data_IF_543449214577
#
_entry.id   IF_543449214577
#
_cell.length_a   1.000
_cell.length_b   1.000
_cell.length_c   1.000
_cell.angle_alpha   90.00
_cell.angle_beta   90.00
_cell.angle_gamma   90.00
#
_symmetry.space_group_name_H-M   'P 1'
#
loop_
_entity.id
_entity.type
_entity.pdbx_description
1 polymer ?
#
# COMPACT_ATOMS: atom_id res chain seq x y z
N UNK A 1 -0.14 1.09 -3.57
CA UNK A 1 -1.23 2.42 -4.04
C UNK A 1 -1.77 1.11 -4.77
N UNK A 2 -3.31 0.79 -5.12
CA UNK A 2 -3.89 0.59 -6.06
C UNK A 2 -4.47 1.56 -7.07
N UNK A 3 -4.39 1.59 -8.53
CA UNK A 3 -4.54 2.49 -9.39
C UNK A 3 -5.87 2.09 -9.80
N UNK A 4 -6.57 2.60 -10.80
CA UNK A 4 -7.72 1.64 -11.43
C UNK A 4 -8.30 3.10 -12.87
N UNK A 5 -9.35 3.21 -12.85
CA UNK A 5 -9.69 3.76 -13.96
C UNK A 5 -10.89 4.69 -13.47
N UNK A 6 -11.03 6.09 -13.92
CA UNK A 6 -12.58 6.34 -14.11
C UNK A 6 -13.54 6.30 -14.41
N UNK A 7 -13.49 5.29 -15.90
CA UNK A 7 -14.84 5.00 -16.71
C UNK A 7 -14.27 3.60 -17.29
N UNK A 8 -14.05 3.96 -19.01
CA UNK A 8 -13.54 2.53 -19.56
C UNK A 8 -11.92 2.34 -19.56
N UNK A 9 -12.01 0.91 -19.25
CA UNK A 9 -10.83 0.53 -18.85
C UNK A 9 -9.55 0.58 -19.85
N UNK A 10 -9.05 1.47 -20.52
CA UNK A 10 -8.33 1.39 -21.59
C UNK A 10 -6.64 1.80 -21.57
N UNK A 11 -6.20 1.89 -21.89
CA UNK A 11 -4.55 1.57 -21.39
C UNK A 11 -4.32 0.86 -19.88
N UNK A 12 -3.29 2.04 -19.96
CA UNK A 12 -2.93 1.48 -18.29
C UNK A 12 -3.79 2.39 -17.16
N UNK A 13 -3.61 1.85 -15.81
CA UNK A 13 -4.88 2.29 -14.70
C UNK A 13 -4.09 3.79 -14.55
N UNK A 14 -4.99 5.19 -14.20
CA UNK A 14 -4.38 6.40 -14.38
C UNK A 14 -4.83 6.79 -12.72
N UNK A 15 -5.71 7.00 -12.20
CA UNK A 15 -5.86 7.54 -11.00
C UNK A 15 -6.90 6.35 -9.96
N UNK A 16 -7.45 6.62 -9.07
CA UNK A 16 -7.91 6.08 -8.09
C UNK A 16 -9.30 5.26 -8.25
N UNK A 17 -9.09 3.66 -7.71
CA UNK A 17 -10.62 2.83 -8.19
C UNK A 17 -11.78 3.38 -7.44
N UNK A 18 -11.72 3.89 -6.44
CA UNK A 18 -12.63 4.39 -5.58
C UNK A 18 -12.46 5.61 -4.75
N UNK A 19 -13.69 6.14 -4.64
CA UNK A 19 -13.39 7.17 -3.50
C UNK A 19 -13.16 6.98 -2.25
N UNK A 20 -11.87 7.08 -1.86
CA UNK A 20 -11.23 6.28 -0.73
C UNK A 20 -11.37 7.90 0.25
N UNK A 21 -11.06 7.94 1.51
CA UNK A 21 -11.14 9.37 2.90
C UNK A 21 -10.28 8.70 3.89
N UNK A 22 -9.04 9.26 4.00
CA UNK A 22 -7.96 9.15 4.93
C UNK A 22 -8.12 10.14 6.07
N UNK A 23 -7.49 9.96 7.06
CA UNK A 23 -7.50 10.91 8.44
C UNK A 23 -6.38 10.67 9.45
N UNK A 24 -6.60 12.29 9.67
CA UNK A 24 -5.32 11.74 11.01
C UNK A 24 -5.27 13.61 11.39
N UNK A 25 -5.67 13.15 13.25
CA UNK A 25 -6.15 14.26 13.87
C UNK A 25 -7.53 15.16 13.17
N UNK A 26 -7.67 15.83 13.27
CA UNK A 26 -8.71 17.47 12.64
C UNK A 26 -8.67 17.18 11.10
N UNK A 27 -7.70 16.75 10.07
CA UNK A 27 -7.22 16.71 9.00
C UNK A 27 -8.26 15.00 8.01
N UNK A 28 -8.86 15.10 7.44
CA UNK A 28 -9.48 14.32 6.55
C UNK A 28 -9.30 14.70 5.09
N UNK A 29 -8.55 13.70 4.34
CA UNK A 29 -8.03 14.21 3.00
C UNK A 29 -8.93 12.72 2.23
N UNK A 30 -9.01 13.01 0.86
CA UNK A 30 -10.55 12.39 0.42
C UNK A 30 -10.04 12.58 -1.25
N UNK A 31 -9.47 11.40 -1.87
CA UNK A 31 -8.67 10.79 -2.93
C UNK A 31 -10.24 11.09 -3.77
N UNK A 32 -9.95 11.06 -4.78
CA UNK A 32 -12.13 10.76 -6.16
C UNK A 32 -11.48 10.69 -7.19
N UNK A 33 -11.72 9.74 -7.95
CA UNK A 33 -11.32 9.63 -9.69
C UNK A 33 -11.35 10.80 -10.21
N UNK A 34 -10.43 10.73 -10.93
CA UNK A 34 -10.70 11.37 -12.16
C UNK A 34 -10.14 11.18 -13.65
N UNK A 35 -10.98 12.21 -14.86
CA UNK A 35 -10.67 11.17 -16.20
C UNK A 35 -9.12 11.90 -16.85
N UNK A 36 -8.87 10.99 -17.49
CA UNK A 36 -7.98 11.52 -18.03
C UNK A 36 -7.39 12.93 -18.85
N UNK A 37 -5.87 13.04 -17.94
CA UNK A 37 -5.37 14.35 -18.66
C UNK A 37 -5.94 15.54 -17.37
N UNK A 38 -6.68 14.75 -16.57
CA UNK A 38 -7.04 15.96 -15.22
C UNK A 38 -5.64 17.07 -14.64
N UNK A 39 -4.79 15.74 -14.58
CA UNK A 39 -3.52 15.76 -13.35
C UNK A 39 -4.24 15.78 -11.87
N UNK A 40 -2.83 16.19 -10.97
CA UNK A 40 -2.77 15.82 -9.95
C UNK A 40 -3.41 17.55 -9.51
N UNK A 41 -4.91 17.87 -9.00
CA UNK A 41 -5.04 18.83 -8.53
C UNK A 41 -5.03 18.97 -7.42
N UNK A 42 -4.16 19.23 -6.45
CA UNK A 42 -3.78 18.93 -4.83
C UNK A 42 -2.84 19.94 -4.09
N UNK A 43 -3.16 20.73 -3.38
CA UNK A 43 -1.61 21.17 -2.36
C UNK A 43 -0.31 20.48 -2.45
N UNK A 44 0.92 21.48 -2.61
CA UNK A 44 1.92 21.34 -3.12
C UNK A 44 2.62 19.94 -2.27
N UNK A 45 1.87 19.44 -0.97
CA UNK A 45 2.63 18.77 -0.07
C UNK A 45 1.90 17.15 -0.51
N UNK A 46 0.89 17.20 -0.48
CA UNK A 46 -0.38 15.75 -0.77
C UNK A 46 0.24 15.35 -2.85
N UNK A 47 0.37 16.49 -3.43
CA UNK A 47 0.81 16.26 -4.74
C UNK A 47 2.16 15.86 -4.86
N UNK A 48 2.97 16.23 -4.49
CA UNK A 48 4.20 14.93 -3.99
C UNK A 48 4.17 14.10 -3.57
N UNK A 49 3.45 13.37 -2.61
CA UNK A 49 3.19 12.16 -2.17
C UNK A 49 2.45 11.45 -3.63
N UNK A 50 1.67 12.03 -4.18
CA UNK A 50 0.43 11.61 -4.84
C UNK A 50 1.38 10.90 -6.23
N UNK A 51 2.59 11.91 -6.57
CA UNK A 51 3.56 11.71 -7.75
C UNK A 51 4.07 10.76 -7.63
N UNK A 52 5.02 10.32 -6.26
CA UNK A 52 5.41 9.18 -5.72
C UNK A 52 4.76 8.07 -5.72
N UNK A 53 3.80 8.03 -5.52
CA UNK A 53 2.69 6.81 -5.16
C UNK A 53 1.87 6.45 -6.90
N UNK A 54 2.41 7.21 -7.67
CA UNK A 54 2.02 6.83 -9.24
C UNK A 54 0.89 7.07 -9.75
N UNK A 55 -0.16 7.89 -9.15
CA UNK A 55 -1.22 8.72 -9.56
C UNK A 55 -1.27 9.53 -10.43
N UNK A 56 -1.78 9.30 -12.12
CA UNK A 56 -1.29 10.98 -12.95
C UNK A 56 -2.75 11.65 -12.68
N UNK A 57 -3.93 11.10 -12.63
CA UNK A 57 -5.19 12.36 -12.41
C UNK A 57 -6.02 11.59 -11.44
N UNK A 58 -6.05 13.15 -10.47
CA UNK A 58 -6.81 12.65 -9.51
C UNK A 58 -7.51 14.20 -8.28
N UNK A 59 -8.78 14.18 -8.02
CA UNK A 59 -9.36 15.20 -7.28
C UNK A 59 -9.07 15.04 -5.97
N UNK A 60 -8.71 16.42 -5.30
CA UNK A 60 -8.82 16.16 -3.58
C UNK A 60 -9.22 17.14 -3.10
N UNK A 61 -10.15 16.78 -1.70
CA UNK A 61 -10.81 17.48 -1.28
C UNK A 61 -10.09 17.25 -0.06
N UNK A 62 -9.59 18.22 0.91
CA UNK A 62 -9.41 18.52 2.13
C UNK A 62 -9.97 18.66 3.39
N UNK A 63 -10.68 18.02 4.02
CA UNK A 63 -11.47 19.11 5.38
C UNK A 63 -10.37 19.28 6.83
N UNK A 64 -10.88 20.67 7.30
CA UNK A 64 -10.17 20.50 8.96
C UNK A 64 -8.83 21.13 8.84
N UNK A 65 -7.78 21.09 9.71
CA UNK A 65 -6.71 22.03 9.88
C UNK A 65 -5.54 22.03 8.77
N UNK A 66 -5.30 21.87 7.55
CA UNK A 66 -4.31 21.32 6.99
C UNK A 66 -3.24 22.51 6.83
N UNK A 67 -3.06 23.17 7.63
CA UNK A 67 -1.95 24.04 7.49
C UNK A 67 -0.96 23.34 8.57
N UNK A 68 -1.17 22.35 9.44
CA UNK A 68 -0.47 21.16 10.17
C UNK A 68 0.16 20.41 8.86
N UNK A 69 1.27 20.55 8.28
CA UNK A 69 1.71 19.70 7.26
C UNK A 69 2.16 18.31 7.41
N UNK A 70 2.23 17.71 9.19
CA UNK A 70 2.37 16.30 9.29
C UNK A 70 1.49 15.64 9.49
N UNK A 71 0.13 16.26 9.97
CA UNK A 71 -1.34 15.52 10.05
C UNK A 71 -1.45 15.35 8.47
N UNK A 72 -1.72 16.38 7.70
CA UNK A 72 -2.27 16.39 6.34
C UNK A 72 -1.24 15.25 5.75
N UNK A 73 0.30 15.07 5.39
CA UNK A 73 0.64 14.60 4.53
C UNK A 73 0.27 12.91 5.18
N UNK A 74 0.37 12.82 6.78
CA UNK A 74 -0.18 11.61 7.33
C UNK A 74 -1.59 10.84 6.77
N UNK A 75 -2.50 12.04 6.84
CA UNK A 75 -3.80 11.62 6.35
C UNK A 75 -3.39 11.81 5.05
N UNK A 76 -2.78 11.67 4.25
CA UNK A 76 -2.82 11.77 2.84
C UNK A 76 -2.01 10.29 2.30
N UNK A 77 -1.26 9.50 3.18
CA UNK A 77 -0.86 8.48 3.03
C UNK A 77 -2.05 7.15 3.78
N UNK A 78 -2.71 7.54 4.66
CA UNK A 78 -3.82 6.77 5.01
C UNK A 78 -4.50 6.34 3.74
N UNK A 79 -4.68 7.48 3.44
CA UNK A 79 -5.83 7.40 2.40
C UNK A 79 -5.49 6.40 0.92
N UNK A 80 -4.42 6.35 0.54
CA UNK A 80 -3.57 5.94 -0.23
C UNK A 80 -3.42 4.31 -0.06
N UNK A 81 -3.23 4.26 1.09
CA UNK A 81 -3.11 2.54 2.05
C UNK A 81 -4.39 2.11 1.69
N UNK A 82 -5.60 2.60 2.50
CA UNK A 82 -6.75 2.25 1.80
C UNK A 82 -7.26 2.05 0.63
N UNK A 83 -6.55 1.99 -0.72
CA UNK A 83 -6.97 1.93 -1.64
C UNK A 83 -6.85 0.27 -2.20
N UNK A 84 -5.95 -0.03 -1.35
CA UNK A 84 -5.74 -1.88 -1.49
C UNK A 84 -6.89 -2.39 -0.35
N UNK A 85 -7.03 -1.33 0.77
CA UNK A 85 -7.89 -1.95 2.06
C UNK A 85 -9.62 -2.35 1.03
N UNK A 86 -9.77 -1.14 -0.09
CA UNK A 86 -11.13 -1.41 -1.08
C UNK A 86 -10.89 -2.71 -1.39
N UNK A 87 -12.77 -3.19 -1.16
CA UNK A 87 -12.62 -4.23 -2.17
C UNK A 87 -14.17 -4.43 -2.94
N UNK A 88 -12.95 -4.05 -4.07
CA UNK A 88 -13.68 -4.20 -5.91
C UNK A 88 -14.50 -5.02 -6.19
N UNK A 89 -15.09 -5.07 -7.00
CA UNK A 89 -15.60 -6.64 -7.65
C UNK A 89 -14.93 -7.66 -8.41
N UNK A 90 -13.53 -6.65 -8.84
CA UNK A 90 -12.40 -7.33 -8.99
C UNK A 90 -12.09 -8.68 -8.24
N UNK A 91 -11.86 -8.23 -7.17
CA UNK A 91 -10.89 -8.91 -6.31
C UNK A 91 -12.05 -10.02 -5.65
N UNK A 92 -13.38 -9.78 -5.79
CA UNK A 92 -14.46 -10.85 -5.30
C UNK A 92 -14.21 -12.21 -5.67
N UNK A 93 -13.22 -13.12 -6.13
CA UNK A 93 -12.80 -14.24 -7.04
C UNK A 93 -12.05 -14.59 -5.38
N UNK A 94 -12.35 -16.00 -5.00
CA UNK A 94 -11.50 -16.54 -4.21
C UNK A 94 -9.87 -16.47 -4.09
N UNK A 95 -8.97 -16.05 -3.54
CA UNK A 95 -7.63 -16.33 -3.45
C UNK A 95 -6.84 -17.12 -3.36
N UNK A 96 -6.42 -17.85 -4.17
CA UNK A 96 -5.54 -19.10 -4.42
C UNK A 96 -4.21 -18.96 -3.48
N UNK A 97 -4.23 -19.08 -1.92
CA UNK A 97 -3.24 -18.81 -1.12
C UNK A 97 -2.02 -20.09 -1.62
N UNK A 98 -0.76 -19.08 -1.75
CA UNK A 98 0.60 -20.52 -2.17
C UNK A 98 1.43 -20.20 -0.97
N UNK A 99 2.21 -20.83 -0.81
CA UNK A 99 2.86 -21.06 0.23
C UNK A 99 3.98 -19.69 0.92
N UNK A 100 4.30 -19.51 1.45
CA UNK A 100 4.64 -18.16 1.97
C UNK A 100 6.29 -17.88 1.36
N UNK A 101 6.79 -16.83 0.90
CA UNK A 101 8.00 -16.96 0.66
C UNK A 101 9.20 -17.25 1.21
N UNK A 102 8.86 -17.72 2.79
CA UNK A 102 9.89 -17.96 3.89
C UNK A 102 9.75 -19.08 3.94
N UNK A 103 8.44 -19.87 4.22
CA UNK A 103 8.72 -21.32 3.81
C UNK A 103 9.80 -21.91 2.73
N UNK A 104 9.01 -21.45 1.22
CA UNK A 104 9.74 -22.20 -0.41
C UNK A 104 11.34 -21.39 0.32
N UNK A 105 11.84 -20.17 0.54
CA UNK A 105 13.11 -20.49 0.41
C UNK A 105 13.88 -20.55 2.01
N UNK A 106 13.25 -21.34 2.76
CA UNK A 106 13.99 -21.87 4.68
C UNK A 106 14.78 -22.37 4.27
N UNK A 107 15.56 -23.15 3.17
CA UNK A 107 17.02 -24.23 3.09
C UNK A 107 17.85 -22.94 2.88
N UNK A 108 17.53 -21.78 2.14
CA UNK A 108 18.46 -20.46 1.38
C UNK A 108 18.80 -19.59 2.44
N UNK A 109 17.44 -19.31 3.66
CA UNK A 109 17.57 -18.54 4.76
C UNK A 109 18.24 -18.74 5.33
N UNK A 110 18.20 -20.19 5.86
CA UNK A 110 19.22 -20.10 7.00
C UNK A 110 20.38 -20.53 6.30
N UNK A 111 21.02 -20.40 5.54
CA UNK A 111 22.36 -20.33 5.00
C UNK A 111 22.84 -19.02 4.86
N UNK A 112 21.61 -18.23 4.80
CA UNK A 112 22.56 -16.94 4.40
C UNK A 112 22.45 -15.48 5.15
N UNK A 113 21.06 -15.98 5.88
CA UNK A 113 20.78 -14.97 7.04
C UNK A 113 20.79 -15.55 8.26
N UNK A 114 21.18 -16.27 8.58
CA UNK A 114 21.74 -16.82 9.77
C UNK A 114 23.14 -16.04 10.49
N UNK A 115 23.43 -14.91 10.89
CA UNK A 115 24.36 -14.48 11.35
C UNK A 115 25.35 -16.11 11.88
N UNK A 116 26.57 -16.26 11.67
CA UNK A 116 27.30 -17.15 11.87
C UNK A 116 27.65 -16.78 13.32
N UNK A 117 26.30 -17.28 14.43
CA UNK A 117 26.52 -17.12 15.72
C UNK A 117 25.44 -17.83 16.74
N UNK A 118 25.05 -19.22 16.15
CA UNK A 118 24.37 -20.02 17.32
C UNK A 118 24.72 -21.63 16.82
N UNK A 119 25.53 -21.83 16.97
CA UNK A 119 26.26 -23.40 17.73
C UNK A 119 25.66 -23.76 18.24
N UNK A 120 24.53 -24.39 18.28
CA UNK A 120 23.57 -24.67 18.81
C UNK A 120 23.53 -26.50 18.86
N UNK A 121 24.95 -26.82 20.02
CA UNK A 121 25.37 -27.47 20.35
C UNK A 121 24.50 -28.75 20.74
N UNK A 122 23.65 -29.74 19.64
CA UNK A 122 23.03 -30.43 19.77
C UNK A 122 23.63 -32.17 20.31
N UNK A 123 23.47 -32.33 21.90
CA UNK A 123 23.86 -33.17 22.23
C UNK A 123 23.54 -34.22 21.69
N UNK A 124 23.97 -35.39 21.20
CA UNK A 124 23.73 -36.71 21.02
C UNK A 124 22.67 -36.97 21.79
N UNK A 125 21.14 -37.77 21.28
CA UNK A 125 19.96 -38.12 21.81
C UNK A 125 21.10 -39.70 22.24
N UNK A 126 20.91 -39.58 23.13
CA UNK A 126 21.58 -41.33 24.06
C UNK A 126 20.61 -42.06 23.81
N UNK A 127 20.68 -43.47 22.91
CA UNK A 127 19.65 -44.30 22.94
C UNK A 127 19.64 -44.83 23.72
N UNK A 128 18.97 -44.91 25.11
CA UNK A 128 18.65 -46.36 26.24
C UNK A 128 18.21 -47.40 25.78
N UNK A 129 18.43 -48.26 25.97
CA UNK A 129 18.41 -49.92 25.86
C UNK A 129 16.61 -50.06 25.62
#
# INVERSE_FOLDING_TARGET
MLRGYSGNKIGKPHTVPCKVTGRCGSVLVQLISAPRGTGIVSAPVPRKLRMMAGIDDCYTSARGYSATLGNFAKATFDAISRTYSYLTPNLWKETVFTKSPYQEFTDHLVKTHTRVSVQRTQAPAVATT
#
